data_IF_152319498041
#
_entry.id   IF_152319498041
#
_cell.length_a   1.000
_cell.length_b   1.000
_cell.length_c   1.000
_cell.angle_alpha   90.00
_cell.angle_beta   90.00
_cell.angle_gamma   90.00
#
_symmetry.space_group_name_H-M   'P 1'
#
loop_
_entity.id
_entity.type
_entity.pdbx_description
1 polymer ?
#
# COMPACT_ATOMS: atom_id res chain seq x y z
N UNK A 1 55.56 -30.24 -7.47
CA UNK A 1 53.97 -30.52 -7.52
C UNK A 1 52.90 -29.99 -6.83
N UNK A 2 53.69 -29.61 -5.45
CA UNK A 2 52.63 -29.29 -4.29
C UNK A 2 52.43 -27.65 -4.36
N UNK A 3 53.45 -26.79 -4.96
CA UNK A 3 53.28 -25.62 -5.01
C UNK A 3 52.75 -25.26 -6.33
N UNK A 4 52.16 -25.77 -7.48
CA UNK A 4 51.58 -25.69 -8.67
C UNK A 4 49.54 -25.71 -7.67
N UNK A 5 49.69 -26.86 -7.40
CA UNK A 5 48.27 -26.76 -6.74
C UNK A 5 48.05 -25.89 -6.13
N UNK A 6 49.19 -25.53 -4.56
CA UNK A 6 48.62 -23.89 -3.55
C UNK A 6 48.41 -22.73 -5.03
N UNK A 7 48.95 -22.77 -6.08
CA UNK A 7 48.85 -21.76 -6.73
C UNK A 7 47.60 -21.47 -7.62
N UNK A 8 47.42 -22.38 -7.78
CA UNK A 8 45.82 -22.82 -8.80
C UNK A 8 45.08 -22.94 -7.89
N UNK A 9 44.73 -23.43 -6.52
CA UNK A 9 43.94 -23.09 -5.31
C UNK A 9 43.51 -21.33 -4.84
N UNK A 10 45.09 -20.73 -5.13
CA UNK A 10 44.44 -19.28 -5.02
C UNK A 10 44.30 -18.27 -6.00
N UNK A 11 44.62 -18.82 -7.02
CA UNK A 11 43.92 -18.20 -8.57
C UNK A 11 42.49 -18.61 -8.91
N UNK A 12 41.91 -19.67 -8.08
CA UNK A 12 40.80 -20.20 -8.08
C UNK A 12 39.70 -19.42 -7.22
N UNK A 13 40.33 -19.25 -5.86
CA UNK A 13 39.92 -17.96 -5.28
C UNK A 13 39.19 -16.54 -5.68
N UNK A 14 40.35 -15.84 -6.79
CA UNK A 14 40.48 -14.83 -7.05
C UNK A 14 39.25 -14.84 -8.57
N UNK A 15 38.97 -15.81 -8.47
CA UNK A 15 38.02 -16.26 -9.66
C UNK A 15 36.28 -16.34 -9.61
N UNK A 16 36.51 -16.47 -8.42
CA UNK A 16 35.07 -16.26 -8.17
C UNK A 16 34.35 -15.25 -8.45
N UNK A 17 33.42 -15.21 -9.21
CA UNK A 17 32.58 -14.10 -9.89
C UNK A 17 31.60 -13.47 -8.73
N UNK A 18 32.45 -12.34 -8.13
CA UNK A 18 31.38 -11.66 -7.34
C UNK A 18 30.16 -11.90 -8.25
N UNK A 19 29.00 -12.08 -7.85
CA UNK A 19 28.04 -12.63 -7.72
C UNK A 19 27.45 -11.01 -7.57
N UNK A 20 27.37 -9.89 -9.03
CA UNK A 20 27.01 -8.66 -8.66
C UNK A 20 25.24 -8.93 -8.15
N UNK A 21 25.24 -8.37 -7.35
CA UNK A 21 23.65 -8.29 -6.79
C UNK A 21 23.10 -7.23 -7.81
N UNK A 22 21.91 -7.25 -8.22
CA UNK A 22 21.61 -6.59 -9.07
C UNK A 22 20.61 -5.54 -8.10
N UNK A 23 20.17 -4.31 -7.93
CA UNK A 23 19.67 -3.09 -7.23
C UNK A 23 19.99 -3.63 -5.89
N UNK A 24 21.17 -3.14 -5.59
CA UNK A 24 21.97 -3.58 -4.00
C UNK A 24 21.77 -2.03 -3.45
N UNK A 25 21.74 -0.92 -4.46
CA UNK A 25 21.90 0.11 -3.72
C UNK A 25 20.75 1.24 -4.01
N UNK A 26 19.37 0.07 -4.34
CA UNK A 26 17.81 0.62 -4.51
C UNK A 26 16.92 0.70 -5.18
N UNK A 27 16.27 0.81 -5.40
CA UNK A 27 15.01 1.53 -6.38
C UNK A 27 14.72 2.76 -7.07
N UNK A 28 14.54 3.18 -8.24
CA UNK A 28 14.16 4.50 -8.48
C UNK A 28 13.12 4.43 -9.05
N UNK A 29 12.67 5.10 -8.39
CA UNK A 29 11.13 5.79 -8.99
C UNK A 29 10.71 6.98 -10.13
N UNK A 30 10.29 7.06 -11.20
CA UNK A 30 9.57 8.54 -11.52
C UNK A 30 8.68 9.12 -11.31
N UNK A 31 8.95 10.31 -11.10
CA UNK A 31 8.14 11.24 -10.29
C UNK A 31 7.50 12.36 -11.03
N UNK A 32 6.56 12.56 -11.60
CA UNK A 32 5.97 13.14 -12.33
C UNK A 32 6.03 14.77 -11.79
N UNK A 33 6.47 15.65 -12.15
CA UNK A 33 6.57 17.24 -11.42
C UNK A 33 5.73 18.07 -12.03
N UNK A 34 4.70 17.96 -12.51
CA UNK A 34 3.74 18.86 -13.53
C UNK A 34 3.11 18.14 -14.06
N UNK A 35 1.54 18.06 -14.31
CA UNK A 35 0.27 18.34 -15.07
C UNK A 35 0.69 19.21 -16.48
N UNK A 36 1.04 18.20 -17.71
CA UNK A 36 0.85 18.81 -19.11
C UNK A 36 -0.11 19.89 -18.83
N UNK A 37 0.91 21.20 -19.12
CA UNK A 37 -0.50 22.97 -19.78
C UNK A 37 -1.06 22.78 -20.51
N UNK A 38 -0.81 21.65 -21.49
CA UNK A 38 -1.95 21.66 -22.87
C UNK A 38 -2.50 19.86 -22.43
N UNK A 39 -3.71 19.70 -22.50
CA UNK A 39 -4.75 18.50 -22.45
C UNK A 39 -4.27 17.68 -24.00
N UNK A 40 -2.68 17.60 -23.91
CA UNK A 40 -2.63 17.00 -24.87
C UNK A 40 -1.56 15.67 -24.47
N UNK A 41 -1.99 14.17 -24.43
CA UNK A 41 -1.45 13.31 -23.53
C UNK A 41 -0.04 12.71 -24.22
N UNK A 42 0.44 13.79 -25.40
CA UNK A 42 1.75 13.62 -26.14
C UNK A 42 2.63 14.11 -26.04
N UNK A 43 2.34 15.32 -24.91
CA UNK A 43 3.17 16.26 -24.42
C UNK A 43 4.19 15.87 -23.60
N UNK A 44 5.53 16.00 -23.47
CA UNK A 44 6.56 15.25 -22.53
C UNK A 44 6.42 15.90 -21.17
N UNK A 45 6.09 15.43 -20.20
CA UNK A 45 5.80 15.64 -18.80
C UNK A 45 7.14 15.60 -18.13
N UNK A 46 7.16 16.95 -17.35
CA UNK A 46 8.42 16.79 -17.09
C UNK A 46 8.40 16.01 -15.33
N UNK A 47 9.38 14.72 -15.42
CA UNK A 47 10.18 14.30 -14.66
C UNK A 47 10.97 14.13 -13.84
N UNK A 48 11.07 13.81 -12.55
CA UNK A 48 12.16 13.94 -11.36
C UNK A 48 12.35 12.56 -11.07
N UNK A 49 13.49 11.90 -10.24
CA UNK A 49 13.75 11.00 -10.55
C UNK A 49 14.03 10.70 -8.41
N UNK A 50 13.51 9.75 -7.91
CA UNK A 50 13.40 9.66 -6.45
C UNK A 50 13.85 7.53 -6.24
N UNK A 51 14.52 7.53 -5.39
CA UNK A 51 15.61 6.33 -4.69
C UNK A 51 14.89 6.26 -3.41
N UNK A 52 14.90 4.86 -3.35
CA UNK A 52 14.31 4.33 -2.38
C UNK A 52 15.01 2.77 -2.03
N UNK A 53 15.53 2.38 -1.01
CA UNK A 53 16.30 1.62 -0.24
C UNK A 53 15.77 0.60 -0.09
N UNK A 54 14.30 0.27 0.55
CA UNK A 54 14.03 -0.63 1.00
C UNK A 54 12.45 -1.41 -0.02
N UNK A 55 12.11 -2.25 0.54
CA UNK A 55 10.34 -3.01 -0.29
C UNK A 55 9.83 -3.82 0.47
N UNK A 56 8.68 -3.15 -0.04
CA UNK A 56 7.69 -4.30 0.67
C UNK A 56 6.75 -4.77 -0.70
N UNK A 57 6.99 -5.91 -1.23
CA UNK A 57 6.17 -6.51 -1.90
C UNK A 57 5.14 -7.65 -2.00
N UNK A 58 4.15 -7.65 -1.79
CA UNK A 58 3.34 -8.36 -1.74
C UNK A 58 2.32 -8.79 -2.99
N UNK A 59 2.27 -9.38 -3.46
CA UNK A 59 1.32 -10.56 -4.57
C UNK A 59 0.16 -11.58 -3.41
N UNK A 60 -1.19 -10.98 -3.32
CA UNK A 60 -2.09 -11.69 -2.94
C UNK A 60 -2.84 -12.50 -3.58
N UNK A 61 -2.33 -13.00 -4.74
CA UNK A 61 -3.01 -13.88 -5.68
C UNK A 61 -1.82 -15.31 -5.52
N UNK A 62 -0.93 -14.99 -4.82
CA UNK A 62 -0.12 -16.34 -4.36
C UNK A 62 -0.08 -16.74 -3.39
N UNK A 63 -0.89 -15.79 -2.57
CA UNK A 63 -1.47 -16.00 -0.98
C UNK A 63 -2.48 -17.47 -0.35
N UNK A 64 -1.82 -18.21 0.01
CA UNK A 64 -3.29 -19.29 0.44
C UNK A 64 -4.17 -19.03 1.16
N UNK A 65 -4.95 -17.93 0.79
CA UNK A 65 -5.89 -17.68 1.45
C UNK A 65 -7.24 -18.37 1.46
N UNK A 66 -8.10 -18.75 2.78
CA UNK A 66 -9.43 -19.27 2.56
C UNK A 66 -10.77 -18.43 2.05
N UNK A 67 -11.32 -19.00 1.26
CA UNK A 67 -12.80 -17.84 1.33
C UNK A 67 -13.30 -17.26 2.41
N UNK A 68 -14.03 -16.07 2.36
CA UNK A 68 -14.52 -15.81 3.60
C UNK A 68 -15.33 -16.55 4.28
N UNK A 69 -14.98 -16.77 5.82
CA UNK A 69 -15.73 -17.23 7.19
C UNK A 69 -16.30 -16.76 7.65
N UNK A 70 -17.27 -15.92 8.25
CA UNK A 70 -17.75 -15.75 9.33
C UNK A 70 -17.57 -16.28 10.44
N UNK A 71 -17.98 -17.90 10.42
CA UNK A 71 -17.79 -18.55 12.03
C UNK A 71 -16.38 -18.84 12.26
N UNK A 72 -14.86 -18.96 11.46
CA UNK A 72 -13.43 -19.11 11.68
C UNK A 72 -12.70 -18.51 10.65
N UNK A 73 -12.29 -17.18 11.91
CA UNK A 73 -11.70 -16.25 11.08
C UNK A 73 -10.28 -16.43 11.12
N UNK A 74 -9.97 -17.56 12.09
CA UNK A 74 -8.61 -17.93 12.12
C UNK A 74 -7.58 -18.42 10.79
N UNK A 75 -8.24 -19.41 10.07
CA UNK A 75 -7.90 -19.51 8.93
C UNK A 75 -7.47 -18.42 7.51
N UNK A 76 -8.03 -17.31 7.69
CA UNK A 76 -7.50 -16.01 7.12
C UNK A 76 -6.58 -15.62 8.05
N UNK A 77 -6.70 -15.11 9.18
CA UNK A 77 -5.52 -14.68 9.92
C UNK A 77 -4.44 -15.41 9.87
N UNK A 78 -4.28 -16.57 9.94
CA UNK A 78 -2.87 -17.31 9.63
C UNK A 78 -2.51 -17.14 8.45
N UNK A 79 -3.28 -17.36 7.37
CA UNK A 79 -2.38 -16.83 5.96
C UNK A 79 -1.71 -15.51 6.11
N UNK A 80 -1.39 -14.57 7.41
CA UNK A 80 -0.77 -13.26 6.87
C UNK A 80 0.16 -13.83 8.46
N UNK A 81 0.82 -14.97 9.17
CA UNK A 81 2.04 -14.94 9.85
C UNK A 81 2.89 -14.86 9.54
N UNK A 82 3.43 -15.16 8.21
CA UNK A 82 4.30 -15.25 7.31
C UNK A 82 4.58 -13.65 6.40
N UNK A 83 3.74 -13.12 6.24
CA UNK A 83 3.67 -11.60 5.37
C UNK A 83 3.99 -10.77 6.47
N UNK A 84 4.04 -9.67 6.00
CA UNK A 84 3.97 -8.48 6.42
C UNK A 84 2.40 -7.74 7.02
N UNK A 85 1.55 -8.04 6.70
CA UNK A 85 0.48 -7.74 6.67
C UNK A 85 -0.31 -8.33 7.82
N UNK A 86 -1.37 -7.62 8.62
CA UNK A 86 -1.82 -8.06 9.34
C UNK A 86 -3.45 -7.71 9.49
N UNK A 87 -4.48 -8.40 9.52
CA UNK A 87 -6.06 -8.32 9.51
C UNK A 87 -6.08 -7.67 11.13
N UNK A 88 -6.54 -6.55 10.86
CA UNK A 88 -7.43 -5.59 12.09
C UNK A 88 -8.33 -6.17 12.82
N UNK A 89 -8.33 -5.90 14.34
CA UNK A 89 -9.73 -6.42 14.60
C UNK A 89 -9.81 -5.12 16.05
N UNK A 90 -10.91 -4.51 15.89
CA UNK A 90 -11.28 -3.47 16.74
C UNK A 90 -12.49 -2.68 16.29
N UNK A 91 -13.29 -1.71 17.36
CA UNK A 91 -14.35 -1.26 17.20
C UNK A 91 -14.55 -0.10 16.99
N UNK A 92 -15.33 1.04 16.19
CA UNK A 92 -15.40 2.27 16.68
C UNK A 92 -16.90 2.35 16.89
N UNK A 93 -16.87 3.34 18.02
CA UNK A 93 -18.38 4.29 18.27
C UNK A 93 -18.84 4.27 17.22
N UNK A 94 -20.22 5.13 17.11
CA UNK A 94 -21.05 5.70 15.89
C UNK A 94 -20.24 7.36 16.07
N UNK A 95 -20.32 7.94 17.50
CA UNK A 95 -19.46 9.41 17.88
C UNK A 95 -17.59 8.96 17.10
N UNK A 96 -17.03 7.80 17.50
CA UNK A 96 -15.85 7.84 16.76
C UNK A 96 -15.67 7.47 15.35
N UNK A 97 -16.24 7.00 14.78
CA UNK A 97 -16.52 6.84 13.20
C UNK A 97 -16.87 8.16 12.57
N UNK A 98 -17.75 8.86 13.47
CA UNK A 98 -18.32 10.45 12.94
C UNK A 98 -19.46 9.84 12.14
N UNK A 99 -20.02 8.38 12.02
CA UNK A 99 -20.94 8.20 11.51
C UNK A 99 -22.23 8.32 12.25
N UNK A 100 -23.74 7.55 11.19
CA UNK A 100 -24.45 6.97 11.99
C UNK A 100 -25.16 5.69 13.28
N UNK A 101 -23.44 5.05 12.40
CA UNK A 101 -23.00 3.74 12.74
C UNK A 101 -21.83 3.92 13.11
N UNK A 102 -21.67 2.61 13.85
CA UNK A 102 -20.12 2.41 14.36
C UNK A 102 -19.48 1.29 13.45
N UNK A 103 -17.76 1.17 13.37
CA UNK A 103 -17.31 0.32 12.84
C UNK A 103 -16.83 -0.82 13.52
N UNK A 104 -17.17 -2.15 13.10
CA UNK A 104 -16.57 -3.46 13.85
C UNK A 104 -15.56 -3.54 12.70
N UNK A 105 -13.98 -3.60 12.78
CA UNK A 105 -12.92 -4.07 11.78
C UNK A 105 -12.98 -5.61 12.72
N UNK A 106 -13.27 -7.00 11.68
CA UNK A 106 -13.34 -8.06 12.03
C UNK A 106 -12.41 -8.72 10.92
N UNK A 107 -11.38 -9.51 11.09
CA UNK A 107 -10.62 -10.57 10.22
C UNK A 107 -11.65 -11.57 9.37
N UNK A 108 -12.68 -11.50 10.02
CA UNK A 108 -13.69 -12.43 9.63
C UNK A 108 -14.05 -11.58 8.34
N UNK A 109 -14.41 -10.68 8.12
CA UNK A 109 -14.40 -9.53 7.08
C UNK A 109 -13.44 -9.73 5.92
N UNK A 110 -12.61 -10.25 5.61
CA UNK A 110 -11.41 -10.66 4.96
C UNK A 110 -11.26 -11.95 4.31
N UNK A 111 -10.84 -12.49 3.03
CA UNK A 111 -11.44 -13.77 2.39
C UNK A 111 -9.99 -13.52 0.90
N UNK A 112 -9.96 -14.69 0.93
CA UNK A 112 -10.05 -15.45 -1.07
C UNK A 112 -11.25 -14.71 -2.03
N UNK A 113 -10.43 -13.80 -3.11
CA UNK A 113 -11.08 -13.62 -4.10
C UNK A 113 -10.31 -14.45 -5.35
N UNK A 114 -10.92 -14.60 -6.68
CA UNK A 114 -10.09 -15.91 -7.23
C UNK A 114 -8.92 -14.85 -7.81
N UNK A 115 -8.77 -13.23 -7.65
CA UNK A 115 -8.16 -12.25 -8.08
C UNK A 115 -7.03 -11.88 -6.87
N UNK A 116 -7.02 -12.13 -5.61
CA UNK A 116 -6.18 -11.72 -4.40
C UNK A 116 -7.26 -11.52 -3.47
N UNK A 117 -6.33 -11.06 -2.20
CA UNK A 117 -7.66 -10.61 -1.34
C UNK A 117 -8.61 -10.02 -1.27
N UNK A 118 -9.90 -10.28 -0.57
CA UNK A 118 -10.85 -9.41 -0.77
C UNK A 118 -10.97 -8.74 0.76
N UNK A 119 -11.42 -7.42 0.95
CA UNK A 119 -11.88 -6.18 2.14
C UNK A 119 -14.00 -6.73 2.06
N UNK A 120 -14.26 -6.49 2.69
CA UNK A 120 -15.85 -7.11 2.80
C UNK A 120 -16.38 -6.03 3.68
N UNK A 121 -17.60 -5.45 3.61
CA UNK A 121 -18.45 -4.74 3.48
C UNK A 121 -19.66 -5.14 3.87
N UNK A 122 -20.12 -5.50 5.15
CA UNK A 122 -21.34 -6.07 5.53
C UNK A 122 -22.22 -5.43 5.38
N UNK A 123 -23.61 -5.02 4.50
CA UNK A 123 -24.55 -4.37 4.07
C UNK A 123 -26.05 -4.95 4.71
N UNK A 124 -26.80 -4.60 3.81
CA UNK A 124 -28.44 -5.28 3.63
C UNK A 124 -29.34 -5.05 5.37
N UNK A 125 -28.85 -3.92 6.30
CA UNK A 125 -29.32 -4.06 7.21
C UNK A 125 -28.37 -4.92 8.36
N UNK A 126 -27.47 -5.73 8.22
CA UNK A 126 -26.78 -6.50 9.27
C UNK A 126 -25.80 -5.89 9.89
N UNK A 127 -26.65 -5.16 10.49
CA UNK A 127 -26.00 -4.46 12.00
C UNK A 127 -25.22 -5.23 13.12
N UNK A 128 -24.38 -4.95 13.83
CA UNK A 128 -24.00 -5.78 14.91
C UNK A 128 -23.60 -4.93 16.06
N UNK A 129 -25.10 -5.00 17.32
CA UNK A 129 -24.84 -3.53 18.09
C UNK A 129 -24.49 -2.04 17.87
N UNK A 130 -25.47 -2.13 16.42
CA UNK A 130 -25.30 -0.82 15.87
C UNK A 130 -24.41 -0.56 15.17
N UNK A 131 -23.17 -1.80 14.33
CA UNK A 131 -21.78 -1.28 13.86
C UNK A 131 -21.90 -2.08 12.44
N UNK A 132 -21.40 -1.31 11.59
CA UNK A 132 -21.33 -1.60 10.43
C UNK A 132 -19.92 -2.96 10.44
N UNK A 133 -20.09 -4.36 10.29
CA UNK A 133 -19.37 -4.64 9.71
C UNK A 133 -18.42 -4.54 8.36
N UNK A 134 -16.90 -4.34 8.71
CA UNK A 134 -15.77 -3.90 7.69
C UNK A 134 -15.22 -4.24 7.60
N UNK A 135 -13.83 -4.30 7.19
CA UNK A 135 -12.71 -5.17 7.04
C UNK A 135 -11.47 -3.79 7.28
N UNK A 136 -10.18 -4.24 7.57
CA UNK A 136 -8.62 -3.41 7.26
C UNK A 136 -7.87 -4.43 7.45
N UNK A 137 -6.67 -4.03 6.78
CA UNK A 137 -5.46 -4.94 6.81
C UNK A 137 -4.38 -4.01 6.59
N UNK A 138 -3.37 -4.01 8.01
CA UNK A 138 -2.05 -3.13 7.84
C UNK A 138 -1.05 -4.03 7.56
N UNK A 139 0.06 -3.23 7.07
CA UNK A 139 1.27 -3.55 7.57
C UNK A 139 2.11 -2.95 8.60
N UNK A 140 2.38 -4.52 9.24
CA UNK A 140 3.58 -4.80 10.41
C UNK A 140 4.38 -3.57 10.41
N UNK A 141 5.09 -3.01 9.48
CA UNK A 141 6.01 -2.20 9.75
C UNK A 141 5.65 -0.88 9.74
N UNK A 142 5.85 -0.12 10.87
CA UNK A 142 6.08 1.22 11.40
C UNK A 142 6.78 1.94 10.98
N UNK A 143 7.86 1.49 10.27
CA UNK A 143 8.80 2.19 9.55
C UNK A 143 9.14 3.27 8.71
N UNK A 144 7.78 2.87 7.79
CA UNK A 144 7.64 3.42 6.09
C UNK A 144 7.68 4.78 6.44
N UNK A 145 8.59 5.19 6.18
CA UNK A 145 8.62 6.68 5.61
C UNK A 145 8.53 7.15 4.11
N UNK A 146 9.22 8.25 3.25
CA UNK A 146 9.17 8.42 2.09
C UNK A 146 9.25 7.72 1.35
N UNK A 147 8.78 7.30 -0.09
CA UNK A 147 8.26 5.87 -0.67
C UNK A 147 7.32 6.12 -1.70
N UNK A 148 7.07 5.11 -2.73
CA UNK A 148 6.52 5.31 -3.77
C UNK A 148 5.48 3.63 -3.49
N UNK A 149 4.05 4.20 -3.31
CA UNK A 149 3.38 3.42 -2.71
C UNK A 149 2.05 2.69 -3.54
N UNK A 150 2.28 1.50 -4.21
CA UNK A 150 1.11 1.37 -5.23
C UNK A 150 0.75 -0.15 -4.74
N UNK A 151 -0.94 0.04 -5.27
CA UNK A 151 -2.22 -0.88 -5.40
C UNK A 151 -2.56 -1.30 -6.00
N UNK A 152 -2.84 -2.59 -6.10
CA UNK A 152 -3.71 -2.84 -7.71
C UNK A 152 -4.86 -3.55 -7.00
N UNK A 153 -6.40 -2.37 -7.15
CA UNK A 153 -7.58 -2.69 -6.37
C UNK A 153 -8.16 -2.76 -7.84
N UNK A 154 -9.53 -4.09 -7.49
CA UNK A 154 -10.90 -3.36 -7.86
C UNK A 154 -12.10 -2.93 -7.11
N UNK A 155 -12.83 -1.56 -7.29
CA UNK A 155 -13.35 -1.05 -6.12
C UNK A 155 -15.12 -1.61 -6.28
N UNK A 156 -15.73 -1.73 -5.36
CA UNK A 156 -16.94 -1.81 -5.20
C UNK A 156 -18.11 -1.30 -5.88
N UNK A 157 -19.05 -1.57 -7.32
CA UNK A 157 -20.29 -0.99 -7.75
C UNK A 157 -21.11 -0.69 -6.71
N UNK A 158 -21.11 -1.52 -5.43
CA UNK A 158 -22.34 -0.84 -4.90
C UNK A 158 -21.86 -0.32 -4.26
N UNK A 159 -23.07 1.22 -4.20
CA UNK A 159 -23.04 2.33 -3.51
C UNK A 159 -23.14 2.31 -1.98
N UNK A 160 -22.57 2.80 -1.27
CA UNK A 160 -22.69 2.92 0.52
C UNK A 160 -21.33 2.78 1.12
N UNK A 161 -20.17 2.61 0.79
CA UNK A 161 -18.69 2.17 1.28
C UNK A 161 -17.86 3.21 0.50
N UNK A 162 -16.56 2.84 1.37
CA UNK A 162 -15.96 3.80 1.08
C UNK A 162 -14.38 2.65 1.71
N UNK A 163 -13.67 3.01 0.02
CA UNK A 163 -12.91 1.97 -0.41
C UNK A 163 -11.24 2.92 -0.56
N UNK A 164 -10.37 2.51 0.60
CA UNK A 164 -9.40 2.93 0.55
C UNK A 164 -7.88 2.34 1.09
N UNK A 165 -6.88 3.22 0.18
CA UNK A 165 -5.21 2.60 0.68
C UNK A 165 -4.65 4.04 0.82
N UNK A 166 -3.93 3.76 1.92
CA UNK A 166 -3.15 4.89 2.36
C UNK A 166 -2.32 4.70 3.18
N UNK A 167 -1.45 6.16 3.80
CA UNK A 167 -0.16 6.11 4.75
C UNK A 167 -0.79 6.48 5.55
N UNK A 168 -0.29 5.86 7.34
CA UNK A 168 -1.17 6.41 8.47
C UNK A 168 0.45 6.73 9.48
N UNK A 169 0.53 7.56 10.37
CA UNK A 169 0.75 7.80 11.25
C UNK A 169 0.36 7.77 12.41
N UNK A 170 -0.83 8.86 11.82
CA UNK A 170 -1.80 8.97 13.38
C UNK A 170 -2.59 10.20 12.13
N UNK A 171 -3.81 10.40 13.19
CA UNK A 171 -5.16 11.04 12.80
C UNK A 171 -4.81 12.94 12.18
N UNK A 172 -3.60 13.38 12.21
CA UNK A 172 -3.33 14.29 11.97
C UNK A 172 -1.96 14.39 10.68
N UNK A 173 -1.17 12.82 10.65
CA UNK A 173 -0.77 12.43 9.84
C UNK A 173 -0.65 11.40 8.67
N UNK A 174 -1.60 11.66 7.92
CA UNK A 174 -2.36 10.53 6.68
C UNK A 174 -1.86 10.94 5.33
N UNK A 175 -2.38 10.33 4.34
CA UNK A 175 -2.18 10.28 3.01
C UNK A 175 -2.86 9.00 2.81
N UNK A 176 -3.97 10.03 1.82
CA UNK A 176 -5.35 9.36 1.66
C UNK A 176 -5.45 8.87 -0.03
N UNK A 177 -5.80 7.60 -0.36
CA UNK A 177 -6.76 7.20 -1.90
C UNK A 177 -8.25 6.95 -1.06
N UNK A 178 -9.35 7.38 -1.52
CA UNK A 178 -10.03 6.95 -1.27
C UNK A 178 -11.46 7.29 -2.22
N UNK A 179 -12.35 6.17 -2.47
CA UNK A 179 -13.56 5.70 -3.21
C UNK A 179 -14.65 5.53 -2.51
N UNK A 180 -15.51 7.07 -2.65
CA UNK A 180 -16.68 7.01 -1.83
C UNK A 180 -17.88 6.10 -3.36
N UNK A 181 -18.38 4.86 -2.91
CA UNK A 181 -18.93 4.24 -4.21
C UNK A 181 -20.46 4.78 -4.13
N UNK A 182 -20.74 5.45 -3.37
CA UNK A 182 -22.32 6.19 -3.75
C UNK A 182 -22.16 7.44 -4.27
N UNK A 183 -20.55 7.92 -4.35
CA UNK A 183 -20.46 9.08 -5.53
C UNK A 183 -20.46 8.23 -7.12
N UNK A 184 -20.41 7.36 -7.33
CA UNK A 184 -19.94 6.59 -8.49
C UNK A 184 -21.33 7.02 -9.45
N UNK A 185 -21.42 7.82 -10.62
CA UNK A 185 -22.31 7.17 -11.74
C UNK A 185 -21.71 6.61 -13.24
N UNK A 186 -21.92 5.39 -13.05
CA UNK A 186 -21.39 4.31 -14.38
C UNK A 186 -22.41 4.72 -15.51
N UNK A 187 -23.76 5.63 -15.17
CA UNK A 187 -24.75 6.01 -16.17
C UNK A 187 -24.04 6.93 -17.35
N UNK A 188 -22.97 8.07 -16.58
CA UNK A 188 -22.27 9.11 -17.53
C UNK A 188 -20.80 8.73 -17.30
N UNK A 189 -20.21 7.58 -17.05
CA UNK A 189 -18.90 7.19 -16.99
C UNK A 189 -18.70 8.04 -15.65
N UNK A 190 -18.53 8.96 -14.77
CA UNK A 190 -18.24 9.48 -13.55
C UNK A 190 -17.62 8.80 -12.29
N UNK A 191 -16.56 8.72 -12.01
CA UNK A 191 -15.64 8.01 -10.93
C UNK A 191 -14.88 8.63 -10.32
N UNK A 192 -15.48 9.79 -9.06
CA UNK A 192 -15.33 10.59 -8.20
C UNK A 192 -13.73 9.90 -7.49
N UNK A 193 -12.70 10.13 -6.81
CA UNK A 193 -11.27 9.53 -6.13
C UNK A 193 -11.49 10.61 -5.38
N UNK A 194 -11.19 10.70 -3.97
CA UNK A 194 -10.93 11.66 -3.00
C UNK A 194 -9.33 11.30 -2.36
N UNK A 195 -8.61 12.46 -2.68
CA UNK A 195 -7.08 12.44 -2.53
C UNK A 195 -6.79 13.44 -0.99
N UNK A 196 -6.51 12.71 -0.02
CA UNK A 196 -6.56 14.10 0.91
C UNK A 196 -5.31 13.61 2.07
N UNK A 197 -4.93 14.53 2.63
CA UNK A 197 -4.33 14.88 3.44
C UNK A 197 -4.59 15.06 4.78
N UNK A 198 -5.04 13.83 5.74
CA UNK A 198 -5.58 14.84 7.05
C UNK A 198 -4.06 14.86 7.87
N UNK A 199 -4.83 16.18 8.42
CA UNK A 199 -3.26 16.87 9.37
C UNK A 199 -4.13 17.89 10.17
N UNK A 200 -3.34 18.38 11.07
CA UNK A 200 -4.27 19.46 11.93
C UNK A 200 -4.86 20.25 11.54
N UNK A 201 -5.18 20.66 10.36
CA UNK A 201 -6.00 21.60 10.16
C UNK A 201 -7.40 20.65 9.69
N UNK A 202 -7.24 20.00 9.38
CA UNK A 202 -8.33 19.06 9.11
C UNK A 202 -9.14 18.55 10.42
N UNK A 203 -8.10 18.34 11.22
CA UNK A 203 -9.11 18.11 12.80
C UNK A 203 -9.56 19.39 13.18
N UNK A 204 -9.03 20.26 13.31
CA UNK A 204 -9.51 21.27 13.12
C UNK A 204 -10.95 21.67 13.06
N UNK A 205 -11.09 21.29 11.48
CA UNK A 205 -12.21 21.22 10.50
C UNK A 205 -12.87 20.06 11.10
N UNK A 206 -12.96 19.43 12.25
CA UNK A 206 -13.49 18.20 12.76
C UNK A 206 -13.31 16.69 12.09
N UNK A 207 -12.10 16.72 11.45
CA UNK A 207 -11.80 15.53 10.54
C UNK A 207 -12.27 15.48 9.26
N UNK A 208 -12.82 16.79 8.75
CA UNK A 208 -12.97 17.11 7.25
C UNK A 208 -12.17 17.96 6.61
N UNK A 209 -11.06 17.21 6.14
CA UNK A 209 -10.04 17.59 5.04
C UNK A 209 -10.85 18.45 3.72
N UNK A 210 -12.29 17.85 3.56
CA UNK A 210 -12.83 19.10 2.12
C UNK A 210 -12.89 20.19 2.56
N UNK A 211 -12.81 21.07 4.19
CA UNK A 211 -13.22 22.18 4.50
C UNK A 211 -11.99 23.10 4.34
N UNK A 212 -10.10 22.44 4.18
CA UNK A 212 -9.39 22.74 4.02
C UNK A 212 -8.70 23.42 3.53
N UNK A 213 -8.94 22.91 2.54
CA UNK A 213 -8.55 23.75 1.04
C UNK A 213 -7.51 22.83 -0.01
N UNK A 214 -7.23 22.61 -1.06
CA UNK A 214 -6.44 22.30 -2.40
C UNK A 214 -5.58 21.58 -1.56
N UNK A 215 -4.57 22.10 -0.64
CA UNK A 215 -3.27 21.92 -0.04
C UNK A 215 -3.64 20.20 0.76
N UNK A 216 -5.22 19.95 1.21
CA UNK A 216 -5.33 18.69 1.71
C UNK A 216 -6.18 17.92 1.76
N UNK A 217 -7.29 18.21 0.00
CA UNK A 217 -8.04 17.67 -0.11
C UNK A 217 -8.35 17.83 -1.70
N UNK A 218 -8.37 17.22 -2.41
CA UNK A 218 -8.98 16.92 -4.28
C UNK A 218 -9.43 15.96 -4.36
N UNK A 219 -10.82 16.34 -4.84
CA UNK A 219 -11.67 15.60 -5.66
C UNK A 219 -11.52 15.67 -7.35
N UNK A 220 -10.88 14.47 -7.63
CA UNK A 220 -10.95 14.56 -9.24
C UNK A 220 -11.56 13.40 -9.59
N UNK A 221 -11.61 13.18 -10.90
CA UNK A 221 -12.47 11.99 -11.61
C UNK A 221 -11.07 10.97 -12.62
N UNK A 222 -11.49 9.98 -12.55
CA UNK A 222 -10.91 8.52 -13.25
C UNK A 222 -11.25 8.56 -14.75
N UNK A 223 -10.55 8.67 -15.35
CA UNK A 223 -10.88 8.54 -16.77
C UNK A 223 -11.26 6.62 -17.07
N UNK A 224 -11.34 5.63 -15.99
CA UNK A 224 -12.25 4.51 -16.42
C UNK A 224 -12.97 4.32 -15.13
N UNK A 225 -13.67 2.98 -15.29
CA UNK A 225 -14.71 2.68 -14.11
C UNK A 225 -13.57 1.69 -13.31
N UNK A 226 -13.72 2.05 -12.10
CA UNK A 226 -12.21 1.15 -11.36
C UNK A 226 -13.66 -0.13 -10.71
N UNK A 227 -14.31 0.09 -10.72
CA UNK A 227 -15.41 -1.36 -10.53
C UNK A 227 -15.24 -2.25 -11.70
N UNK A 228 -14.92 -1.98 -12.96
CA UNK A 228 -15.03 -2.79 -14.52
C UNK A 228 -13.69 -4.07 -13.92
N UNK A 229 -12.68 -3.50 -13.54
CA UNK A 229 -10.87 -4.01 -13.78
C UNK A 229 -10.38 -3.67 -12.24
N UNK A 230 -9.25 -4.30 -12.32
CA UNK A 230 -7.94 -3.77 -11.44
C UNK A 230 -7.17 -2.84 -12.30
N UNK A 231 -7.27 -1.60 -11.21
CA UNK A 231 -5.98 -0.24 -11.65
C UNK A 231 -5.10 -0.37 -10.72
N UNK A 232 -3.88 0.40 -11.18
CA UNK A 232 -3.12 0.59 -9.98
C UNK A 232 -3.17 2.34 -9.85
N UNK A 233 -3.37 2.39 -8.54
CA UNK A 233 -3.20 3.80 -7.34
C UNK A 233 -1.96 3.43 -7.21
N UNK A 234 -1.73 5.00 -6.86
CA UNK A 234 0.21 5.09 -6.77
C UNK A 234 -0.07 6.49 -5.51
N UNK A 235 0.59 6.77 -4.28
CA UNK A 235 1.24 7.13 -3.87
C UNK A 235 2.51 7.65 -4.00
N UNK A 236 3.19 8.90 -4.38
CA UNK A 236 4.50 9.10 -3.83
C UNK A 236 4.73 10.29 -2.79
N UNK A 237 5.40 9.35 -1.71
CA UNK A 237 5.27 10.43 -0.70
C UNK A 237 6.90 10.67 -0.39
N UNK A 238 6.91 12.09 -0.65
CA UNK A 238 8.22 12.80 -0.88
C UNK A 238 8.66 13.67 0.16
N UNK A 239 9.59 14.41 0.59
CA UNK A 239 9.88 15.24 1.15
C UNK A 239 8.90 16.69 0.82
N UNK A 240 8.05 17.27 1.18
CA UNK A 240 7.30 18.11 1.24
C UNK A 240 6.20 18.22 0.68
N UNK A 241 5.66 16.86 -0.28
CA UNK A 241 5.34 16.74 -1.57
C UNK A 241 4.92 15.42 -1.66
N UNK A 242 3.31 15.09 -1.80
CA UNK A 242 2.70 14.06 -2.15
C UNK A 242 2.19 14.07 -3.85
N UNK A 243 2.57 12.94 -4.24
CA UNK A 243 1.59 12.63 -5.92
C UNK A 243 0.98 11.86 -5.74
N UNK A 244 -0.36 11.71 -6.42
CA UNK A 244 -1.12 10.75 -6.48
C UNK A 244 -1.36 10.17 -7.97
N UNK A 245 -1.45 8.95 -8.26
CA UNK A 245 -1.73 8.36 -9.60
C UNK A 245 -2.77 7.38 -9.61
N UNK A 246 -3.24 7.34 -10.88
CA UNK A 246 -4.06 6.30 -11.86
C UNK A 246 -3.24 5.74 -12.58
N UNK A 247 -2.93 4.34 -13.10
CA UNK A 247 -2.63 4.04 -14.18
C UNK A 247 -1.62 4.54 -14.86
N UNK A 248 -0.50 5.07 -13.41
CA UNK A 248 0.53 6.09 -14.04
C UNK A 248 0.73 7.31 -14.87
N UNK A 249 -1.12 7.83 -14.39
CA UNK A 249 -1.46 9.36 -15.23
C UNK A 249 -1.28 10.04 -13.78
N UNK A 250 -0.92 11.03 -13.87
CA UNK A 250 -0.66 11.79 -12.22
C UNK A 250 -2.36 12.62 -12.37
N UNK A 251 -2.97 12.13 -10.93
CA UNK A 251 -4.16 13.13 -11.04
C UNK A 251 -4.00 14.36 -10.29
N UNK A 252 -3.26 14.38 -8.57
CA UNK A 252 -2.99 15.58 -8.42
C UNK A 252 -1.36 15.64 -7.72
N UNK A 253 -0.82 16.97 -7.44
CA UNK A 253 0.10 17.48 -6.38
C UNK A 253 0.10 17.69 -5.21
N UNK A 254 -0.28 17.66 -4.56
CA UNK A 254 -0.41 18.33 -2.62
C UNK A 254 1.21 18.83 -2.05
N UNK A 255 1.32 20.08 -1.71
CA UNK A 255 1.91 20.47 -1.28
C UNK A 255 2.24 21.40 0.29
N UNK A 256 2.80 21.20 1.29
CA UNK A 256 3.13 22.39 2.18
C UNK A 256 2.99 21.41 3.59
N UNK A 257 2.58 21.68 4.64
CA UNK A 257 2.28 21.82 6.14
C UNK A 257 1.76 20.66 6.26
N UNK A 258 0.61 20.35 5.53
CA UNK A 258 -0.46 18.49 5.64
C UNK A 258 0.71 17.46 5.22
N UNK A 259 1.65 18.22 4.19
CA UNK A 259 2.55 16.11 4.44
C UNK A 259 2.95 16.31 5.33
N UNK A 260 3.01 14.31 5.73
CA UNK A 260 3.39 13.99 6.40
C UNK A 260 5.24 14.11 6.94
N UNK A 261 5.61 14.01 8.02
CA UNK A 261 7.10 14.31 8.69
C UNK A 261 7.33 12.77 9.18
N UNK A 262 6.84 12.17 10.09
CA UNK A 262 6.93 10.95 11.04
C UNK A 262 6.66 9.44 9.68
N UNK A 263 7.99 8.85 10.04
CA UNK A 263 7.52 7.59 9.64
C UNK A 263 5.92 6.80 10.37
N UNK A 264 5.73 6.14 9.34
CA UNK A 264 4.41 5.20 9.69
C UNK A 264 4.16 4.03 8.84
N UNK A 265 2.94 3.47 8.25
CA UNK A 265 2.78 2.17 7.84
C UNK A 265 1.45 1.93 6.46
N UNK A 266 1.23 1.39 5.88
CA UNK A 266 0.34 1.31 4.44
C UNK A 266 -0.95 0.38 5.22
N UNK A 267 -1.99 0.97 4.97
CA UNK A 267 -3.23 0.53 5.31
C UNK A 267 -4.63 0.27 4.08
N UNK A 268 -5.10 -0.76 4.49
CA UNK A 268 -6.30 -1.38 2.99
C UNK A 268 -7.26 -1.25 3.92
N UNK A 269 -8.59 -0.60 3.86
CA UNK A 269 -9.22 -0.65 4.18
C UNK A 269 -10.48 -0.16 3.42
N UNK A 270 -11.36 -1.46 3.82
CA UNK A 270 -12.95 -0.88 3.57
C UNK A 270 -14.07 -0.95 3.96
N UNK A 271 -15.27 0.00 4.53
CA UNK A 271 -15.70 0.59 5.50
C UNK A 271 -16.96 1.44 4.95
N UNK A 272 -17.61 1.16 5.89
CA UNK A 272 -19.27 2.52 6.22
C UNK A 272 -19.38 2.31 7.19
N UNK A 273 -19.89 3.34 7.44
CA UNK A 273 -20.49 4.18 8.98
C UNK A 273 -21.71 5.36 8.73
N UNK A 274 -22.58 5.28 7.54
CA UNK A 274 -23.71 6.41 7.13
C UNK A 274 -23.57 7.96 7.37
N UNK A 275 -22.16 7.81 7.55
CA UNK A 275 -21.67 9.70 7.32
C UNK A 275 -22.31 10.19 5.75
N UNK A 276 -22.97 11.07 6.01
CA UNK A 276 -24.04 11.49 4.42
C UNK A 276 -23.05 12.16 4.07
N UNK A 277 -21.73 12.69 4.39
CA UNK A 277 -20.63 13.67 3.59
C UNK A 277 -19.24 12.42 3.23
N UNK A 278 -19.70 10.97 4.02
CA UNK A 278 -18.92 10.12 3.73
C UNK A 278 -18.77 8.88 3.20
N UNK A 279 -18.74 7.57 3.44
CA UNK A 279 -19.39 6.52 3.17
C UNK A 279 -20.71 6.66 2.70
N UNK A 280 -21.76 7.57 3.15
CA UNK A 280 -23.16 7.46 2.87
C UNK A 280 -23.94 5.81 2.93
N UNK A 281 -23.15 4.82 3.40
CA UNK A 281 -23.64 3.32 3.12
C UNK A 281 -24.60 3.07 5.22
N UNK A 282 -24.64 2.31 5.34
CA UNK A 282 -24.04 0.92 4.81
C UNK A 282 -24.93 0.77 3.18
N UNK A 283 -24.19 -0.02 2.66
CA UNK A 283 -24.98 -0.69 1.67
C UNK A 283 -25.86 -1.29 1.74
N UNK A 284 -26.64 -0.56 0.50
CA UNK A 284 -27.99 -1.97 0.48
C UNK A 284 -27.99 -3.38 0.12
N UNK A 285 -27.05 -3.65 -0.28
CA UNK A 285 -26.94 -5.27 -0.73
C UNK A 285 -26.27 -5.82 0.85
N UNK A 286 -26.25 -7.09 0.24
CA UNK A 286 -25.82 -7.99 1.74
C UNK A 286 -24.20 -7.67 1.99
N UNK A 287 -23.50 -7.28 0.40
CA UNK A 287 -22.14 -7.16 0.70
C UNK A 287 -21.71 -6.35 -0.30
N UNK A 288 -20.66 -5.60 -0.17
CA UNK A 288 -20.13 -4.51 -1.09
C UNK A 288 -18.17 -4.91 -0.58
N UNK A 289 -17.49 -5.64 -2.10
CA UNK A 289 -16.09 -6.04 -2.25
C UNK A 289 -15.23 -5.28 -2.79
N UNK A 290 -14.33 -5.25 -1.53
CA UNK A 290 -13.13 -4.46 -2.34
C UNK A 290 -12.39 -5.84 -2.31
N UNK A 291 -11.70 -5.67 -3.98
CA UNK A 291 -10.48 -7.01 -4.20
C UNK A 291 -9.65 -6.33 -4.30
N UNK A 292 -7.92 -6.80 -4.04
CA UNK A 292 -6.71 -6.68 -3.85
C UNK A 292 -5.78 -7.18 -4.30
N UNK A 293 -5.03 -7.21 -5.72
CA UNK A 293 -4.01 -7.90 -6.07
C UNK A 293 -2.61 -7.96 -5.70
N UNK A 294 -2.06 -6.88 -5.67
CA UNK A 294 -0.53 -6.67 -4.83
C UNK A 294 -0.87 -5.12 -4.19
N UNK A 295 0.20 -5.37 -3.28
CA UNK A 295 0.90 -3.73 -3.22
C UNK A 295 2.45 -3.98 -3.01
N UNK A 296 3.01 -2.41 -3.89
CA UNK A 296 4.29 -2.68 -3.98
C UNK A 296 4.67 -1.20 -3.39
N UNK A 297 5.18 -1.16 -2.54
CA UNK A 297 5.64 -0.17 -1.37
C UNK A 297 7.43 -0.47 -1.62
N UNK A 298 8.14 1.11 -2.03
CA UNK A 298 9.52 1.28 -1.98
C UNK A 298 9.80 2.23 -1.63
N UNK A 299 10.59 2.36 -0.32
CA UNK A 299 10.62 3.32 0.57
C UNK A 299 12.00 3.51 1.57
N UNK A 300 12.29 4.49 2.33
CA UNK A 300 13.24 5.02 3.16
C UNK A 300 12.87 4.41 4.66
N UNK A 301 13.23 3.37 4.84
CA UNK A 301 12.63 2.59 6.27
C UNK A 301 13.44 4.10 7.45
N UNK A 302 12.72 3.92 8.16
CA UNK A 302 13.35 4.60 9.61
C UNK A 302 14.17 3.97 10.40
N UNK A 303 14.17 2.22 10.39
CA UNK A 303 14.49 2.03 11.64
C UNK A 303 16.40 2.04 11.21
N UNK A 304 16.96 2.55 11.90
CA UNK A 304 18.93 2.52 12.05
C UNK A 304 19.28 1.46 11.03
N UNK A 305 18.72 -0.14 11.78
CA UNK A 305 19.35 -1.31 11.69
C UNK A 305 19.29 -1.85 9.67
N UNK A 306 17.98 -1.09 9.15
CA UNK A 306 17.73 -1.16 7.79
C UNK A 306 18.81 0.03 6.89
N UNK A 307 18.48 1.09 7.50
CA UNK A 307 19.66 2.10 7.35
C UNK A 307 21.50 1.49 7.32
N UNK A 308 21.98 0.65 7.84
CA UNK A 308 22.77 0.27 8.16
C UNK A 308 23.15 -1.12 7.25
N UNK A 309 21.99 -1.95 6.42
CA UNK A 309 22.08 -3.34 6.27
C UNK A 309 22.13 -2.76 4.36
N UNK A 310 21.72 -1.53 4.24
CA UNK A 310 21.49 -0.63 2.74
C UNK A 310 23.06 -0.13 2.62
N UNK A 311 23.77 0.41 3.62
CA UNK A 311 25.07 1.19 3.69
C UNK A 311 26.24 -0.22 3.16
N UNK A 312 25.55 -1.53 3.79
CA UNK A 312 26.84 -2.69 4.05
C UNK A 312 26.16 -3.48 2.18
N UNK A 313 25.16 -3.12 1.37
CA UNK A 313 24.82 -3.93 0.09
C UNK A 313 25.43 -2.79 -0.94
N UNK A 314 25.06 -1.98 -0.63
CA UNK A 314 25.27 -0.84 -1.50
C UNK A 314 26.99 -0.21 -2.07
N UNK A 315 28.06 -0.88 -2.58
CA UNK A 315 28.86 -0.59 -2.40
C UNK A 315 29.14 0.68 -3.41
N UNK A 316 28.71 0.73 -4.41
CA UNK A 316 29.05 1.29 -5.68
C UNK A 316 27.67 2.03 -6.43
N UNK A 317 26.67 3.00 -6.22
CA UNK A 317 25.42 3.57 -6.84
C UNK A 317 25.59 3.93 -8.28
N UNK A 318 26.84 4.16 -8.58
CA UNK A 318 27.34 4.69 -10.21
C UNK A 318 27.67 2.86 -11.01
N UNK A 319 27.61 1.95 -10.58
CA UNK A 319 28.08 0.54 -10.65
C UNK A 319 27.14 0.44 -11.90
N UNK A 320 27.04 -0.38 -12.86
CA UNK A 320 25.41 -1.03 -13.91
C UNK A 320 24.88 -1.71 -13.03
N UNK A 321 23.62 -1.64 -12.80
CA UNK A 321 23.07 -2.79 -11.97
C UNK A 321 22.72 -2.33 -10.63
N UNK A 322 23.30 -1.15 -10.01
CA UNK A 322 23.51 -1.02 -8.76
C UNK A 322 22.07 -0.73 -8.06
N UNK A 323 21.51 0.35 -8.94
CA UNK A 323 20.10 1.16 -8.93
C UNK A 323 19.25 0.55 -10.23
N UNK A 324 17.65 0.06 -9.62
CA UNK A 324 17.37 -0.24 -10.36
C UNK A 324 16.01 0.44 -10.93
N UNK A 325 15.28 0.99 -11.64
CA UNK A 325 14.19 1.38 -12.13
C UNK A 325 12.77 0.70 -12.07
N UNK A 326 12.28 1.41 -10.92
CA UNK A 326 10.61 0.61 -11.30
C UNK A 326 9.70 0.73 -11.88
N UNK A 327 9.17 -0.50 -12.74
CA UNK A 327 8.55 -0.34 -13.68
C UNK A 327 7.07 0.43 -13.31
N UNK A 328 6.54 1.23 -14.29
CA UNK A 328 4.88 1.96 -14.13
C UNK A 328 4.46 1.39 -15.14
N UNK A 329 3.11 0.62 -14.38
CA UNK A 329 1.89 0.73 -15.01
C UNK A 329 1.50 1.56 -15.97
N UNK A 330 1.25 1.90 -17.30
CA UNK A 330 0.42 2.52 -18.04
C UNK A 330 -0.46 2.50 -18.76
N UNK A 331 -1.37 3.80 -18.94
CA UNK A 331 -2.59 3.09 -19.45
C UNK A 331 -2.27 2.10 -21.25
N UNK A 332 -3.09 1.25 -20.77
CA UNK A 332 -3.02 0.20 -21.99
C UNK A 332 -2.02 -0.56 -22.27
N UNK A 333 -0.93 -0.32 -21.42
CA UNK A 333 0.42 -1.16 -20.55
C UNK A 333 0.29 -1.91 -19.38
N UNK A 334 -0.24 -2.87 -19.01
CA UNK A 334 -0.43 -3.45 -17.61
C UNK A 334 0.98 -4.48 -17.35
N UNK A 335 2.01 -4.49 -18.00
CA UNK A 335 3.31 -5.70 -17.96
C UNK A 335 3.89 -5.07 -16.86
N UNK A 336 3.97 -3.73 -16.32
CA UNK A 336 4.45 -3.74 -14.72
C UNK A 336 3.23 -3.80 -13.85
N UNK A 337 2.45 -4.34 -13.92
CA UNK A 337 1.45 -4.93 -12.68
C UNK A 337 1.73 -6.49 -12.36
N UNK A 338 2.07 -7.73 -13.01
CA UNK A 338 2.76 -8.95 -13.13
C UNK A 338 4.11 -8.56 -12.55
N UNK A 339 5.13 -7.17 -12.47
CA UNK A 339 5.91 -8.13 -12.33
C UNK A 339 7.13 -7.00 -10.29
N UNK A 340 7.55 -7.92 -10.45
CA UNK A 340 8.12 -7.81 -8.52
C UNK A 340 9.77 -7.97 -8.75
N UNK A 341 10.27 -7.41 -8.08
CA UNK A 341 11.58 -7.49 -7.65
C UNK A 341 11.85 -8.77 -7.15
N UNK A 342 11.02 -9.00 -5.97
CA UNK A 342 11.19 -10.13 -5.44
C UNK A 342 11.39 -11.52 -6.26
N UNK A 343 10.58 -11.57 -7.34
CA UNK A 343 10.17 -12.70 -7.90
C UNK A 343 11.50 -12.91 -9.36
N UNK A 344 12.41 -11.89 -9.45
CA UNK A 344 13.72 -11.12 -10.21
C UNK A 344 15.05 -11.70 -9.34
N UNK A 345 16.25 -12.98 -10.32
CA UNK A 345 17.12 -13.30 -9.37
C UNK A 345 18.21 -11.93 -9.24
N UNK A 346 18.63 -11.84 -7.66
CA UNK A 346 19.42 -11.26 -7.67
C UNK A 346 18.94 -9.83 -7.30
N UNK A 347 17.93 -9.20 -7.74
CA UNK A 347 17.22 -8.23 -7.30
C UNK A 347 17.05 -7.52 -6.30
N UNK A 348 16.66 -8.64 -5.01
CA UNK A 348 16.43 -8.14 -3.95
C UNK A 348 17.58 -9.08 -2.90
N UNK A 349 19.03 -9.51 -3.45
CA UNK A 349 19.72 -9.80 -2.39
C UNK A 349 20.24 -9.25 -1.48
N UNK A 350 20.22 -9.71 -0.13
CA UNK A 350 20.15 -9.19 1.56
C UNK A 350 19.24 -7.98 1.79
N UNK A 351 18.24 -8.14 0.55
CA UNK A 351 16.93 -7.22 0.69
C UNK A 351 16.12 -7.98 2.11
N UNK A 352 15.60 -7.57 3.28
CA UNK A 352 14.70 -8.25 4.33
C UNK A 352 13.03 -7.96 2.91
N UNK A 353 12.88 -9.29 2.49
CA UNK A 353 11.38 -9.25 1.28
C UNK A 353 10.94 -10.80 2.41
N UNK A 354 9.29 -10.26 1.94
CA UNK A 354 8.52 -11.48 2.09
C UNK A 354 9.31 -12.89 1.48
N UNK A 355 9.42 -13.71 2.10
CA UNK A 355 10.18 -15.16 1.26
C UNK A 355 8.63 -15.50 0.29
N UNK A 356 7.59 -15.50 -0.80
CA UNK A 356 7.61 -16.24 -1.01
C UNK A 356 8.29 -17.55 -1.41
N UNK A 357 7.37 -18.34 -1.53
CA UNK A 357 7.76 -20.01 -1.00
C UNK A 357 8.97 -20.31 -2.12
N UNK A 358 9.73 -20.91 -1.36
CA UNK A 358 11.09 -22.03 -2.32
C UNK A 358 12.15 -20.63 -2.47
N UNK A 359 13.38 -20.84 -1.65
CA UNK A 359 14.72 -21.36 -1.70
C UNK A 359 15.52 -21.57 -0.53
N UNK A 360 15.73 -22.47 -0.24
CA UNK A 360 16.82 -23.16 1.16
C UNK A 360 17.81 -21.96 1.56
N UNK A 361 17.61 -21.22 2.45
CA UNK A 361 18.57 -20.34 2.97
C UNK A 361 18.30 -20.78 4.59
N UNK A 362 19.32 -21.28 5.18
CA UNK A 362 19.68 -21.79 6.76
C UNK A 362 18.91 -20.64 7.42
N UNK A 363 17.76 -20.67 8.47
CA UNK A 363 17.51 -19.80 9.40
C UNK A 363 18.22 -20.34 10.60
N UNK A 364 19.51 -19.38 11.26
CA UNK A 364 19.37 -20.11 12.69
C UNK A 364 18.72 -19.72 13.49
N UNK A 365 18.27 -19.98 14.63
CA UNK A 365 16.70 -20.41 15.13
C UNK A 365 17.14 -19.46 16.60
N UNK A 366 15.69 -19.32 17.27
CA UNK A 366 15.59 -19.26 18.40
C UNK A 366 15.29 -16.94 18.23
N UNK A 367 14.16 -16.70 18.80
CA UNK A 367 13.68 -16.51 20.16
C UNK A 367 12.37 -15.95 20.26
N UNK A 368 11.69 -16.46 21.31
CA UNK A 368 10.98 -15.93 22.01
C UNK A 368 9.64 -15.01 21.80
N UNK A 369 8.55 -16.09 21.44
CA UNK A 369 7.11 -15.84 21.65
C UNK A 369 6.62 -14.42 22.74
N UNK A 370 6.42 -13.66 22.02
CA UNK A 370 5.48 -12.48 22.81
C UNK A 370 4.43 -11.36 22.75
N UNK A 371 3.29 -12.57 23.04
CA UNK A 371 1.83 -11.70 22.66
C UNK A 371 1.43 -10.58 23.29
N UNK A 372 1.43 -9.48 22.39
CA UNK A 372 1.43 -7.92 23.27
C UNK A 372 0.06 -7.44 22.48
N UNK A 373 -0.52 -7.07 23.16
CA UNK A 373 -1.94 -6.65 23.07
C UNK A 373 -1.60 -5.27 22.78
N UNK A 374 -1.99 -4.46 22.13
CA UNK A 374 -1.83 -3.03 21.79
C UNK A 374 -3.07 -2.64 21.31
N UNK A 375 -3.84 -2.26 23.46
CA UNK A 375 -4.59 -1.33 23.21
C UNK A 375 -4.52 0.16 23.17
N UNK A 376 -4.48 0.98 22.27
CA UNK A 376 -4.44 2.46 22.35
C UNK A 376 -5.39 2.82 22.78
N UNK A 377 -5.87 3.11 24.03
CA UNK A 377 -6.35 4.30 24.64
C UNK A 377 -6.19 5.45 24.20
N UNK A 378 -6.75 6.39 23.09
CA UNK A 378 -6.65 7.68 23.50
C UNK A 378 -8.10 8.35 23.88
N UNK A 379 -7.38 9.47 24.96
CA UNK A 379 -8.16 10.23 25.49
C UNK A 379 -8.41 11.66 25.18
N UNK A 380 -9.19 12.47 25.37
CA UNK A 380 -9.72 13.42 25.07
C UNK A 380 -10.37 13.73 23.73
#
# INVERSE_FOLDING_TARGET
MVSLLRLLLLLLTLLTPLTLADCECGYLATITTSTSPTDDPNHPLNTTTALFTDLLETDFTRLPLPPPDPSNPTAYVNAFHTTEWAPQSFNLSAERARGTYGEMFDPANGGAGGDGVQLVVRGGGLLVDGMVPVAELDTRRLDVGWGSFRVSMRVPAVAGTCAAFFWYFNDTQEIDIEFLTRDFHPSNATFPINLVLQSRASALAGFDASRTGPQTFIQTHLPFDPTASFHEYRIDYLPSTVHFYADGALLAVMSGAAVPTSPGHLILQHWSNGNPSWSGGPPAADEAVLAVRYVKAYFNSSMPARKGDWQRRCGDPEAPGAVCVIPDVREGNDSAAGWFFGDQRNMTNNQTVEVGGESGGVRLGGWGLWWGWLVMGGGA
#
